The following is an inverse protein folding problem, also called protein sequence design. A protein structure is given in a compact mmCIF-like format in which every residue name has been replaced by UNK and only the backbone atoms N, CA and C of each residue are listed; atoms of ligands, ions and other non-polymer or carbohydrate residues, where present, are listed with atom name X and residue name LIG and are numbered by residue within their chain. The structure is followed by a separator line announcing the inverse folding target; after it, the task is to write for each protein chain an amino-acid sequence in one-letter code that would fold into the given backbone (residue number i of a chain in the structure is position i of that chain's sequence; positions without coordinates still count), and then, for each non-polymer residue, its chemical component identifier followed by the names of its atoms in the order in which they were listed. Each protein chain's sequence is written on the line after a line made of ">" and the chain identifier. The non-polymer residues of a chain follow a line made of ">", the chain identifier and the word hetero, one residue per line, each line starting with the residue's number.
data_IF_742819392884
#
_entry.id   IF_742819392884
#
_cell.length_a   1.000
_cell.length_b   1.000
_cell.length_c   1.000
_cell.angle_alpha   90.00
_cell.angle_beta   90.00
_cell.angle_gamma   90.00
#
_symmetry.space_group_name_H-M   'P 1'
#
loop_
_entity.id
_entity.type
_entity.pdbx_description
1 polymer ?
#
# COMPACT_ATOMS: atom_id res chain seq x y z
N UNK A 1 -0.48 7.10 -2.05
CA UNK A 1 -1.57 6.39 -3.62
C UNK A 1 -0.53 6.95 -4.45
N UNK A 2 -1.27 6.82 -6.04
CA UNK A 2 -0.73 6.54 -7.17
C UNK A 2 -0.13 7.92 -7.41
N UNK A 3 -0.73 9.18 -7.08
CA UNK A 3 0.11 10.68 -6.55
C UNK A 3 0.67 10.80 -6.51
N UNK A 4 1.20 9.96 -5.26
CA UNK A 4 3.16 9.73 -4.46
C UNK A 4 4.01 9.50 -5.89
N UNK A 5 3.41 8.04 -6.32
CA UNK A 5 3.85 7.92 -7.32
C UNK A 5 4.46 8.81 -8.81
N UNK A 6 3.12 9.81 -8.97
CA UNK A 6 3.17 10.42 -10.33
C UNK A 6 4.78 11.67 -9.90
N UNK A 7 4.07 11.92 -8.20
CA UNK A 7 5.25 12.94 -8.15
C UNK A 7 6.77 13.03 -7.96
N UNK A 8 7.14 11.65 -7.19
CA UNK A 8 7.45 11.23 -7.20
C UNK A 8 8.72 10.36 -8.25
N UNK A 9 8.37 9.58 -8.54
CA UNK A 9 8.39 8.70 -9.26
C UNK A 9 8.67 6.60 -8.30
N UNK A 10 8.34 5.65 -9.21
CA UNK A 10 8.20 4.91 -8.40
C UNK A 10 9.96 4.60 -7.45
N UNK A 11 11.24 5.31 -8.10
CA UNK A 11 12.25 5.03 -7.70
C UNK A 11 12.56 5.74 -6.79
N UNK A 12 12.13 7.04 -6.28
CA UNK A 12 11.96 7.93 -5.03
C UNK A 12 11.21 7.23 -4.15
N UNK A 13 9.64 7.06 -4.49
CA UNK A 13 9.53 6.07 -3.35
C UNK A 13 9.90 4.98 -2.72
N UNK A 14 10.25 4.14 -3.41
CA UNK A 14 11.35 2.62 -2.72
C UNK A 14 12.67 3.24 -2.34
N UNK A 15 13.04 4.61 -2.29
CA UNK A 15 14.35 5.09 -1.50
C UNK A 15 13.62 5.62 -0.14
N UNK A 16 12.11 6.05 -0.03
CA UNK A 16 12.22 6.20 1.09
C UNK A 16 11.52 5.43 1.98
N UNK A 17 11.15 4.13 1.40
CA UNK A 17 11.11 2.87 2.13
C UNK A 17 11.65 2.08 2.83
N UNK A 18 13.24 2.51 2.01
CA UNK A 18 14.08 1.55 2.38
C UNK A 18 14.73 2.59 3.75
N UNK A 19 14.72 3.88 3.96
CA UNK A 19 15.10 4.96 4.85
C UNK A 19 14.07 4.72 6.00
N UNK A 20 12.82 4.16 6.00
CA UNK A 20 11.74 3.66 6.90
C UNK A 20 12.14 2.26 7.54
N UNK A 21 12.63 1.34 6.59
CA UNK A 21 12.80 -0.04 6.58
C UNK A 21 13.43 -0.09 8.43
N UNK A 22 14.79 0.51 8.10
CA UNK A 22 15.45 0.33 9.32
C UNK A 22 15.34 0.77 10.50
N UNK A 23 14.30 1.33 10.67
CA UNK A 23 12.91 2.45 11.57
C UNK A 23 12.07 1.09 12.15
N UNK A 24 11.15 0.54 11.31
CA UNK A 24 10.05 0.31 11.15
C UNK A 24 9.74 -1.38 11.08
N UNK A 25 10.71 -2.24 10.44
CA UNK A 25 10.54 -2.98 10.44
C UNK A 25 10.51 -4.08 11.22
N UNK A 26 10.02 -5.53 11.56
CA UNK A 26 9.55 -6.45 12.12
C UNK A 26 10.25 -7.33 11.71
N UNK A 27 11.24 -7.80 12.22
CA UNK A 27 12.29 -8.93 11.70
C UNK A 27 13.01 -8.51 9.79
N UNK A 28 12.40 -9.45 9.01
CA UNK A 28 12.78 -8.98 7.86
C UNK A 28 11.58 -8.43 7.13
N UNK A 29 10.46 -8.11 7.50
CA UNK A 29 9.16 -7.84 7.01
C UNK A 29 9.05 -6.19 7.37
N UNK A 30 8.55 -5.44 6.33
CA UNK A 30 7.92 -4.18 6.43
C UNK A 30 6.54 -3.84 6.58
N UNK A 31 5.72 -4.07 7.57
CA UNK A 31 4.24 -3.56 7.21
C UNK A 31 3.64 -2.55 6.71
N UNK A 32 2.65 -2.30 5.85
CA UNK A 32 2.38 -1.13 5.67
C UNK A 32 0.95 -1.19 5.31
N UNK A 33 0.52 -0.23 5.72
CA UNK A 33 -1.30 0.28 5.48
C UNK A 33 -1.48 1.04 4.61
N UNK A 34 -2.62 0.99 3.86
CA UNK A 34 -2.58 2.09 2.21
C UNK A 34 -3.66 2.50 2.95
N UNK A 35 -3.98 4.06 2.74
CA UNK A 35 -4.55 4.89 3.41
C UNK A 35 -5.04 5.90 2.37
N UNK A 36 -6.44 6.15 1.76
CA UNK A 36 -6.50 6.70 0.61
C UNK A 36 -8.02 7.79 1.35
N UNK A 37 -8.42 9.00 0.63
CA UNK A 37 -9.78 8.97 0.85
C UNK A 37 -11.09 8.38 0.17
N UNK A 38 -10.72 7.85 -0.71
CA UNK A 38 -12.02 7.33 -1.68
C UNK A 38 -11.55 6.09 -2.44
N UNK A 39 -12.47 4.82 -1.94
CA UNK A 39 -12.18 3.88 -2.89
C UNK A 39 -13.50 3.51 -3.61
N UNK A 40 -13.17 3.86 -5.03
CA UNK A 40 -14.16 3.68 -6.48
C UNK A 40 -14.42 2.14 -6.60
N UNK A 41 -13.01 1.84 -7.54
CA UNK A 41 -13.15 0.54 -8.41
C UNK A 41 -12.15 -0.45 -7.32
N UNK A 42 -11.22 0.46 -6.75
CA UNK A 42 -10.09 -0.42 -6.03
C UNK A 42 -8.70 -0.11 -7.17
N UNK A 43 -8.74 -0.23 -8.51
CA UNK A 43 -7.89 -0.39 -9.18
C UNK A 43 -6.72 0.41 -9.03
N UNK A 44 -6.43 1.84 -8.42
CA UNK A 44 -5.27 2.28 -7.99
C UNK A 44 -5.08 1.89 -7.13
N UNK A 45 -5.51 1.49 -5.61
CA UNK A 45 -5.08 0.75 -4.90
C UNK A 45 -4.55 -0.03 -4.56
N UNK A 46 -5.38 -1.41 -5.94
CA UNK A 46 -4.25 -2.49 -6.22
C UNK A 46 -3.29 -2.38 -6.57
N UNK A 47 -3.31 -1.52 -7.58
CA UNK A 47 -1.71 -1.32 -8.49
C UNK A 47 -0.85 -0.79 -7.53
N UNK A 48 -1.28 0.36 -6.79
CA UNK A 48 -0.29 0.42 -5.31
C UNK A 48 0.52 -0.74 -5.02
N UNK A 49 -0.51 -0.96 -4.13
CA UNK A 49 -0.04 -2.39 -2.98
C UNK A 49 0.49 -3.26 -3.81
N UNK A 50 0.50 -4.02 -5.20
CA UNK A 50 1.26 -4.83 -6.27
C UNK A 50 2.21 -4.45 -6.46
N UNK A 51 2.85 -2.94 -6.46
CA UNK A 51 3.82 -2.45 -6.77
C UNK A 51 4.44 -2.51 -5.62
N UNK A 52 4.77 -2.16 -4.52
CA UNK A 52 4.73 -2.43 -3.60
C UNK A 52 5.64 -3.51 -2.65
N UNK A 53 4.98 -4.50 -3.33
CA UNK A 53 4.33 -6.31 -2.61
C UNK A 53 5.67 -6.67 -3.76
N UNK A 54 5.97 -5.97 -4.84
CA UNK A 54 6.78 -6.51 -5.90
C UNK A 54 8.21 -6.39 -5.68
N UNK A 55 8.45 -5.28 -4.58
CA UNK A 55 9.93 -5.08 -4.20
C UNK A 55 10.46 -5.69 -3.21
N UNK A 56 11.83 -5.47 -3.70
CA UNK A 56 13.10 -6.04 -2.56
C UNK A 56 13.80 -5.00 -1.90
N UNK A 57 13.39 -4.97 -0.75
CA UNK A 57 14.30 -3.76 -0.47
C UNK A 57 15.28 -4.45 0.68
N UNK A 58 16.64 -3.75 0.45
CA UNK A 58 17.74 -3.78 0.59
C UNK A 58 18.44 -2.71 1.73
N UNK A 59 18.79 -2.91 2.99
CA UNK A 59 19.27 -2.06 3.86
C UNK A 59 20.46 -2.06 4.29
N UNK A 60 21.66 -1.79 4.35
CA UNK A 60 22.66 -2.42 5.29
C UNK A 60 22.96 -4.02 5.13
N UNK A 61 22.88 -4.76 4.22
CA UNK A 61 23.14 -5.55 3.34
C UNK A 61 22.07 -6.85 3.87
N UNK A 62 20.43 -5.95 4.19
CA UNK A 62 19.67 -6.99 5.18
C UNK A 62 18.83 -6.45 4.13
N UNK A 63 17.74 -7.89 3.04
CA UNK A 63 16.59 -7.89 2.61
C UNK A 63 15.16 -7.54 3.02
N UNK A 64 14.50 -6.95 2.86
CA UNK A 64 13.10 -6.70 3.58
C UNK A 64 11.85 -7.07 2.54
N UNK A 65 11.15 -7.76 3.12
CA UNK A 65 9.89 -7.53 2.07
C UNK A 65 8.76 -6.93 2.75
N UNK A 66 8.02 -6.69 1.58
CA UNK A 66 7.37 -5.68 2.26
C UNK A 66 5.72 -6.27 2.04
N UNK A 67 5.06 -5.89 3.42
CA UNK A 67 3.67 -6.61 3.56
C UNK A 67 2.44 -5.87 3.83
N UNK A 68 1.64 -6.11 2.76
CA UNK A 68 0.20 -5.38 3.09
C UNK A 68 -0.39 -5.51 3.92
N UNK A 69 -0.73 -4.77 5.45
CA UNK A 69 -1.65 -4.85 6.00
C UNK A 69 -2.68 -5.02 6.27
N UNK A 70 -3.60 -3.69 5.63
CA UNK A 70 -4.99 -3.64 5.24
C UNK A 70 -4.80 -2.34 4.46
N UNK A 71 -5.98 -2.10 4.40
CA UNK A 71 -6.71 -1.06 3.27
C UNK A 71 -7.69 0.00 4.37
N UNK A 72 -7.27 1.40 4.17
CA UNK A 72 -7.86 2.25 4.98
C UNK A 72 -9.00 3.44 3.90
N UNK A 73 -9.72 3.51 3.95
CA UNK A 73 -10.64 4.77 3.54
C UNK A 73 -11.68 5.28 4.31
N UNK A 74 -11.74 6.94 3.74
CA UNK A 74 -12.83 7.94 4.41
C UNK A 74 -14.25 7.26 3.99
N UNK A 75 -14.46 7.14 2.54
CA UNK A 75 -15.16 7.09 1.97
C UNK A 75 -15.31 5.51 0.88
N UNK A 76 -16.22 4.83 1.10
CA UNK A 76 -16.20 3.70 -0.04
C UNK A 76 -17.73 4.02 -0.91
N UNK A 77 -17.73 3.75 -1.87
CA UNK A 77 -18.42 3.41 -3.33
C UNK A 77 -18.89 2.14 -3.35
N UNK A 78 -20.04 1.94 -2.63
CA UNK A 78 -20.32 0.03 -2.45
C UNK A 78 -20.53 -0.47 -3.60
N UNK A 79 -21.32 0.65 -4.62
CA UNK A 79 -21.96 0.16 -5.79
C UNK A 79 -20.65 -0.47 -6.76
N UNK A 80 -19.51 -0.02 -6.68
CA UNK A 80 -18.41 -0.49 -7.54
C UNK A 80 -17.63 -1.40 -7.37
N UNK A 81 -17.51 -2.05 -5.99
CA UNK A 81 -17.42 -3.08 -5.33
C UNK A 81 -15.50 -3.17 -5.37
N UNK A 82 -15.37 -2.30 -4.88
CA UNK A 82 -13.46 -1.84 -5.00
C UNK A 82 -12.72 -2.69 -3.72
N UNK A 83 -13.90 -3.04 -2.66
CA UNK A 83 -13.32 -4.11 -1.53
C UNK A 83 -13.52 -5.41 -1.99
N UNK A 84 -13.94 -5.80 -2.66
CA UNK A 84 -14.02 -7.31 -3.54
C UNK A 84 -12.59 -7.19 -3.73
N UNK A 85 -12.15 -6.26 -4.44
CA UNK A 85 -11.17 -6.64 -5.46
C UNK A 85 -9.90 -6.52 -4.36
N UNK A 86 -9.70 -5.38 -3.48
CA UNK A 86 -8.39 -4.96 -2.53
C UNK A 86 -8.73 -6.46 -1.84
N UNK A 87 -9.41 -6.75 -1.07
CA UNK A 87 -9.55 -8.25 0.00
C UNK A 87 -8.78 -9.37 -0.18
N UNK A 88 -8.57 -9.40 -2.11
CA UNK A 88 -7.62 -10.38 -2.51
C UNK A 88 -6.19 -10.44 -1.72
N UNK A 89 -6.06 -9.24 -1.56
CA UNK A 89 -4.58 -8.51 -1.09
C UNK A 89 -4.56 -8.63 0.64
N UNK A 90 -6.06 -8.03 1.27
CA UNK A 90 -5.57 -7.43 2.63
C UNK A 90 -6.84 -7.09 3.13
N UNK A 91 -7.15 -7.01 4.22
CA UNK A 91 -8.60 -6.61 4.50
C UNK A 91 -9.11 -5.25 4.38
N UNK A 92 -10.13 -4.71 4.21
CA UNK A 92 -10.49 -3.18 3.91
C UNK A 92 -11.39 -2.60 4.53
N UNK A 93 -11.19 -1.28 5.29
CA UNK A 93 -11.78 -0.68 6.35
C UNK A 93 -12.24 0.52 5.56
N UNK A 94 -13.49 0.99 6.37
CA UNK A 94 -14.10 1.85 5.33
C UNK A 94 -15.00 3.03 6.54
N UNK A 95 -14.71 4.22 6.49
CA UNK A 95 -15.25 4.97 7.61
C UNK A 95 -17.14 5.39 6.96
N UNK A 96 -17.47 5.21 5.51
CA UNK A 96 -18.43 6.04 5.23
C UNK A 96 -18.68 5.03 4.46
N UNK A 97 -19.92 4.30 3.74
CA UNK A 97 -20.18 3.59 2.86
C UNK A 97 -21.47 4.13 1.84
N UNK A 98 -21.32 4.60 1.09
CA UNK A 98 -22.49 5.20 0.02
C UNK A 98 -22.70 4.04 -1.37
#
# INVERSE_FOLDING_TARGET
>A
DVEIEKEYGSDHLFYRLSDIAAAAAEGDEIHISILDDLLATGGTAEGVARSLMGQKIVKDGKEYKVVIDEFLFIVELDFLKGAERLEKIAPVKSLIHL
#
